data_IF_472044169025
#
_entry.id   IF_472044169025
#
_cell.length_a   1.000
_cell.length_b   1.000
_cell.length_c   1.000
_cell.angle_alpha   90.00
_cell.angle_beta   90.00
_cell.angle_gamma   90.00
#
_symmetry.space_group_name_H-M   'P 1'
#
loop_
_entity.id
_entity.type
_entity.pdbx_description
1 polymer ?
#
# COMPACT_ATOMS: atom_id res chain seq x y z
N UNK A 1 -97.35 -43.43 30.51
CA UNK A 1 -96.05 -42.45 31.54
C UNK A 1 -94.86 -42.92 30.63
N UNK A 2 -94.50 -43.80 30.01
CA UNK A 2 -93.07 -44.59 29.34
C UNK A 2 -92.99 -44.21 27.95
N UNK A 3 -93.66 -44.05 27.26
CA UNK A 3 -93.86 -43.57 25.59
C UNK A 3 -93.13 -42.74 25.14
N UNK A 4 -92.90 -41.27 26.10
CA UNK A 4 -92.92 -39.77 25.49
C UNK A 4 -91.69 -39.35 25.91
N UNK A 5 -91.00 -40.11 27.06
CA UNK A 5 -89.36 -39.74 27.27
C UNK A 5 -88.61 -40.43 26.33
N UNK A 6 -88.77 -41.80 25.99
CA UNK A 6 -88.35 -42.69 25.35
C UNK A 6 -88.08 -41.98 23.64
N UNK A 7 -89.24 -40.93 23.39
CA UNK A 7 -88.95 -40.25 22.16
C UNK A 7 -88.11 -39.26 22.36
N UNK A 8 -88.28 -38.72 23.39
CA UNK A 8 -87.20 -37.51 23.79
C UNK A 8 -85.60 -37.68 23.68
N UNK A 9 -85.12 -39.10 24.44
CA UNK A 9 -84.07 -39.60 24.20
C UNK A 9 -83.74 -39.59 22.30
N UNK A 10 -84.01 -40.50 22.05
CA UNK A 10 -83.99 -40.67 21.01
C UNK A 10 -83.67 -39.51 20.66
N UNK A 11 -84.62 -38.27 20.30
CA UNK A 11 -84.49 -37.15 19.56
C UNK A 11 -83.12 -36.45 20.32
N UNK A 12 -82.85 -36.31 21.04
CA UNK A 12 -81.53 -35.68 21.99
C UNK A 12 -80.38 -36.82 21.51
N UNK A 13 -80.13 -37.71 21.35
CA UNK A 13 -79.26 -38.82 20.47
C UNK A 13 -79.10 -38.59 19.36
N UNK A 14 -79.91 -38.30 18.66
CA UNK A 14 -79.98 -37.92 16.80
C UNK A 14 -78.98 -36.19 16.65
N UNK A 15 -79.41 -35.26 17.93
CA UNK A 15 -78.82 -34.18 17.87
C UNK A 15 -77.25 -34.21 18.23
N UNK A 16 -76.71 -34.91 18.37
CA UNK A 16 -75.23 -35.33 18.87
C UNK A 16 -74.12 -36.03 18.63
N UNK A 17 -74.74 -36.61 17.27
CA UNK A 17 -73.80 -37.38 16.46
C UNK A 17 -74.09 -36.84 14.66
N UNK A 18 -74.62 -35.64 14.45
CA UNK A 18 -74.29 -34.55 13.54
C UNK A 18 -72.48 -33.48 13.65
N UNK A 19 -71.45 -33.61 14.54
CA UNK A 19 -70.51 -32.90 14.35
C UNK A 19 -69.16 -33.22 14.16
N UNK A 20 -68.70 -34.16 13.33
CA UNK A 20 -67.49 -34.56 13.31
C UNK A 20 -67.09 -34.82 11.36
N UNK A 21 -67.30 -34.00 10.55
CA UNK A 21 -66.87 -34.34 9.38
C UNK A 21 -66.11 -32.66 9.23
N UNK A 22 -65.36 -32.32 9.80
CA UNK A 22 -64.24 -31.36 9.82
C UNK A 22 -63.49 -31.97 8.81
N UNK A 23 -62.96 -31.48 7.62
CA UNK A 23 -62.06 -31.72 6.37
C UNK A 23 -60.95 -31.59 7.38
N UNK A 24 -60.06 -32.42 7.68
CA UNK A 24 -58.98 -32.21 8.11
C UNK A 24 -57.83 -32.01 6.61
N UNK A 25 -58.21 -31.29 5.76
CA UNK A 25 -56.51 -30.42 5.33
C UNK A 25 -56.38 -30.19 5.58
N UNK A 26 -54.65 -30.68 6.02
CA UNK A 26 -54.08 -30.32 7.05
C UNK A 26 -53.12 -29.30 6.08
N UNK A 27 -54.12 -28.17 6.62
CA UNK A 27 -53.17 -26.58 6.23
C UNK A 27 -51.41 -26.50 6.63
N UNK A 28 -51.23 -26.81 6.18
CA UNK A 28 -49.30 -26.65 6.50
C UNK A 28 -49.00 -25.37 6.45
N UNK A 29 -48.47 -24.32 6.95
CA UNK A 29 -48.76 -23.13 6.75
C UNK A 29 -46.89 -22.96 6.95
N UNK A 30 -46.17 -23.66 6.28
CA UNK A 30 -45.03 -23.12 6.21
C UNK A 30 -44.20 -21.12 5.69
N UNK A 31 -43.55 -20.98 6.73
CA UNK A 31 -43.00 -19.83 6.04
C UNK A 31 -41.70 -19.83 5.58
N UNK A 32 -41.94 -19.04 4.46
CA UNK A 32 -40.55 -19.36 3.62
C UNK A 32 -39.39 -17.84 4.28
N UNK A 33 -38.65 -18.66 5.07
CA UNK A 33 -37.59 -17.85 5.25
C UNK A 33 -36.81 -17.64 3.85
N UNK A 34 -35.85 -16.65 3.69
CA UNK A 34 -35.16 -16.71 2.54
C UNK A 34 -34.04 -15.33 3.22
N UNK A 35 -32.64 -15.92 3.03
CA UNK A 35 -31.34 -15.42 3.52
C UNK A 35 -31.76 -14.03 2.40
N UNK A 36 -31.74 -12.66 3.43
CA UNK A 36 -31.51 -11.98 2.64
C UNK A 36 -30.36 -10.64 3.12
N UNK A 37 -29.87 -10.81 1.89
CA UNK A 37 -28.33 -10.03 2.41
C UNK A 37 -28.58 -8.28 1.57
N UNK A 38 -28.45 -7.43 2.29
CA UNK A 38 -28.18 -5.82 1.98
C UNK A 38 -27.19 -5.86 1.40
N UNK A 39 -26.46 -5.11 0.12
CA UNK A 39 -25.69 -4.48 -0.24
C UNK A 39 -25.43 -3.14 0.41
N UNK A 40 -24.60 -2.45 0.45
CA UNK A 40 -24.42 -1.15 1.22
C UNK A 40 -23.44 -0.23 0.72
N UNK A 41 -23.64 0.83 -0.25
CA UNK A 41 -22.27 1.95 -0.41
C UNK A 41 -21.76 2.39 0.29
N UNK A 42 -20.45 1.97 0.24
CA UNK A 42 -19.02 2.75 0.83
C UNK A 42 -18.99 3.86 0.43
N UNK A 43 -19.20 4.63 -0.53
CA UNK A 43 -18.53 6.00 -0.86
C UNK A 43 -19.98 6.80 -1.54
N UNK A 44 -19.82 8.09 -1.40
CA UNK A 44 -20.63 9.24 -1.59
C UNK A 44 -20.85 9.64 -2.64
N UNK A 45 -20.36 8.54 -3.75
CA UNK A 45 -20.39 9.13 -5.18
C UNK A 45 -21.85 8.65 -5.95
N UNK A 46 -21.90 9.46 -7.10
CA UNK A 46 -23.02 8.89 -8.22
C UNK A 46 -22.91 7.40 -8.52
N UNK A 47 -23.73 6.61 -8.81
CA UNK A 47 -23.96 5.39 -9.75
C UNK A 47 -23.63 5.66 -11.00
N UNK A 48 -22.86 5.37 -11.58
CA UNK A 48 -22.60 5.69 -13.09
C UNK A 48 -23.29 4.56 -13.92
N UNK A 49 -23.26 3.46 -13.93
CA UNK A 49 -23.41 1.99 -14.33
C UNK A 49 -24.04 1.10 -13.60
N UNK A 50 -25.69 0.61 -14.01
CA UNK A 50 -26.13 -0.35 -13.59
C UNK A 50 -26.66 -1.47 -14.37
N UNK A 51 -25.61 -2.94 -14.08
CA UNK A 51 -25.21 -3.74 -14.86
C UNK A 51 -26.33 -5.35 -14.34
N UNK A 52 -27.62 -5.47 -13.38
CA UNK A 52 -28.34 -6.20 -13.16
C UNK A 52 -29.93 -5.17 -13.25
N UNK A 53 -30.98 -5.93 -13.49
CA UNK A 53 -31.72 -5.68 -13.44
C UNK A 53 -32.68 -6.70 -12.15
N UNK A 54 -34.04 -6.44 -11.77
CA UNK A 54 -34.61 -6.47 -10.38
C UNK A 54 -35.22 -7.90 -10.76
N UNK A 55 -34.99 -8.85 -9.98
CA UNK A 55 -35.67 -10.34 -10.06
C UNK A 55 -34.35 -11.10 -10.76
N UNK A 56 -32.90 -10.39 -11.39
CA UNK A 56 -32.31 -11.30 -12.66
C UNK A 56 -31.73 -12.02 -11.39
N UNK A 57 -31.00 -13.32 -12.09
CA UNK A 57 -30.02 -14.46 -10.78
C UNK A 57 -28.77 -13.63 -10.96
N UNK A 58 -27.58 -13.90 -10.23
CA UNK A 58 -26.59 -13.07 -9.66
C UNK A 58 -25.75 -14.63 -9.31
N UNK A 59 -24.16 -14.11 -9.91
CA UNK A 59 -23.15 -15.34 -9.15
C UNK A 59 -22.42 -14.00 -8.15
N UNK A 60 -22.18 -14.87 -7.27
CA UNK A 60 -20.97 -14.12 -5.99
C UNK A 60 -19.40 -13.93 -6.96
N UNK A 61 -19.54 -12.80 -6.66
CA UNK A 61 -18.43 -11.29 -7.66
C UNK A 61 -18.75 -10.70 -8.16
N UNK A 62 -20.17 -10.65 -9.03
CA UNK A 62 -20.55 -10.31 -10.01
C UNK A 62 -21.05 -8.78 -9.86
N UNK A 63 -20.25 -7.95 -10.76
CA UNK A 63 -20.51 -6.70 -10.37
C UNK A 63 -22.36 -6.53 -11.06
N UNK A 64 -22.51 -5.58 -9.67
CA UNK A 64 -23.91 -5.33 -10.35
C UNK A 64 -24.27 -3.76 -10.43
N UNK A 65 -23.75 -3.00 -9.33
CA UNK A 65 -23.63 -1.38 -10.15
C UNK A 65 -22.08 -1.13 -9.81
N UNK A 66 -21.78 -0.23 -10.59
CA UNK A 66 -20.69 1.28 -10.58
C UNK A 66 -20.66 2.23 -9.64
N UNK A 67 -20.07 2.60 -8.61
CA UNK A 67 -19.87 4.29 -8.50
C UNK A 67 -19.07 4.87 -9.52
N UNK A 68 -18.60 6.02 -9.40
CA UNK A 68 -18.19 7.11 -10.17
C UNK A 68 -16.63 6.81 -8.95
N UNK A 69 -15.44 6.17 -9.78
CA UNK A 69 -14.24 6.14 -9.40
C UNK A 69 -13.51 7.16 -9.75
N UNK A 70 -13.72 8.08 -10.47
CA UNK A 70 -13.08 9.33 -10.90
C UNK A 70 -11.85 9.47 -10.10
N UNK A 71 -12.54 10.23 -8.40
CA UNK A 71 -11.49 10.48 -7.86
C UNK A 71 -10.15 9.47 -6.87
N UNK A 72 -11.27 8.52 -7.00
CA UNK A 72 -10.53 7.09 -6.53
C UNK A 72 -9.06 7.19 -7.14
N UNK A 73 -9.41 6.88 -8.22
CA UNK A 73 -8.62 6.55 -9.64
C UNK A 73 -7.44 7.54 -9.95
N UNK A 74 -7.59 9.13 -9.60
CA UNK A 74 -6.50 10.30 -9.73
C UNK A 74 -5.66 10.19 -8.23
N UNK A 75 -6.86 9.34 -7.40
CA UNK A 75 -5.54 9.07 -5.80
C UNK A 75 -5.18 7.93 -5.67
N UNK A 76 -4.87 6.88 -6.80
CA UNK A 76 -4.41 6.17 -6.90
C UNK A 76 -3.16 6.01 -7.36
N UNK A 77 -3.31 6.74 -8.69
CA UNK A 77 -1.98 7.82 -9.60
C UNK A 77 -1.26 8.08 -8.91
N UNK A 78 -1.60 8.87 -8.17
CA UNK A 78 -0.60 9.95 -7.22
C UNK A 78 0.01 8.73 -6.59
N UNK A 79 -0.57 7.92 -5.85
CA UNK A 79 0.28 7.31 -4.75
C UNK A 79 1.56 5.85 -5.88
N UNK A 80 0.84 5.81 -7.13
CA UNK A 80 1.50 4.82 -8.24
C UNK A 80 3.01 5.91 -8.11
N UNK A 81 2.74 7.06 -8.42
CA UNK A 81 3.80 7.42 -9.23
C UNK A 81 4.85 8.15 -7.79
N UNK A 82 4.42 7.93 -6.37
CA UNK A 82 5.26 8.54 -5.22
C UNK A 82 5.56 7.17 -5.10
N UNK A 83 5.17 5.89 -5.39
CA UNK A 83 5.76 4.43 -5.45
C UNK A 83 7.14 4.35 -6.07
N UNK A 84 6.52 5.28 -7.75
CA UNK A 84 7.65 4.94 -8.22
C UNK A 84 8.79 6.52 -8.16
N UNK A 85 8.79 7.29 -7.51
CA UNK A 85 9.72 7.61 -6.45
C UNK A 85 10.42 6.99 -5.73
N UNK A 86 10.10 6.53 -4.46
CA UNK A 86 10.81 5.97 -3.40
C UNK A 86 11.39 5.05 -4.19
N UNK A 87 10.97 3.90 -5.31
CA UNK A 87 12.03 3.17 -5.92
C UNK A 87 13.07 3.56 -6.51
N UNK A 88 12.77 4.97 -7.69
CA UNK A 88 13.66 5.13 -8.18
C UNK A 88 15.30 5.69 -6.83
N UNK A 89 14.78 6.28 -6.16
CA UNK A 89 15.59 6.75 -5.10
C UNK A 89 16.11 5.70 -4.54
N UNK A 90 16.04 4.24 -4.18
CA UNK A 90 16.07 3.22 -3.39
C UNK A 90 16.87 2.73 -5.13
N UNK A 91 16.66 2.63 -6.21
CA UNK A 91 17.55 2.31 -7.53
C UNK A 91 19.16 3.07 -7.69
N UNK A 92 18.80 4.45 -7.01
CA UNK A 92 19.95 5.55 -6.85
C UNK A 92 20.82 5.12 -6.11
N UNK A 93 20.18 4.63 -4.52
CA UNK A 93 21.30 4.73 -3.67
C UNK A 93 21.90 3.02 -3.53
N UNK A 94 21.19 1.87 -4.39
CA UNK A 94 22.37 0.77 -4.84
C UNK A 94 23.13 0.96 -5.88
N UNK A 95 22.90 1.47 -6.64
CA UNK A 95 23.90 1.82 -7.85
C UNK A 95 25.27 2.95 -7.33
N UNK A 96 25.64 3.40 -5.86
CA UNK A 96 26.16 4.28 -5.83
C UNK A 96 26.80 5.34 -6.20
N UNK A 97 27.69 5.77 -5.99
CA UNK A 97 28.51 6.97 -7.07
C UNK A 97 28.71 6.70 -8.10
N UNK A 98 28.52 7.66 -8.83
CA UNK A 98 29.19 7.35 -10.19
C UNK A 98 30.60 6.89 -10.53
N UNK A 99 31.02 6.00 -11.57
CA UNK A 99 32.35 5.59 -12.23
C UNK A 99 33.04 6.97 -11.97
N UNK A 100 32.62 8.10 -12.72
CA UNK A 100 33.46 9.24 -12.81
C UNK A 100 34.06 10.18 -11.92
N UNK A 101 32.96 10.64 -10.65
CA UNK A 101 33.25 10.59 -9.54
C UNK A 101 34.68 9.61 -8.76
N UNK A 102 34.43 8.07 -9.08
CA UNK A 102 35.84 7.58 -8.14
C UNK A 102 36.65 7.86 -8.54
N UNK A 103 36.96 7.73 -10.22
CA UNK A 103 38.02 8.14 -11.17
C UNK A 103 38.71 9.61 -10.57
N UNK A 104 37.83 10.40 -10.61
CA UNK A 104 38.30 11.51 -10.36
C UNK A 104 39.12 11.71 -9.31
N UNK A 105 38.52 11.24 -7.80
CA UNK A 105 38.95 11.01 -6.59
C UNK A 105 40.08 10.55 -7.01
N UNK A 106 40.27 9.25 -7.50
CA UNK A 106 41.40 8.48 -7.45
C UNK A 106 42.51 8.98 -8.32
N UNK A 107 42.46 10.27 -9.48
CA UNK A 107 43.66 11.04 -10.14
C UNK A 107 44.00 11.96 -8.57
N UNK A 108 42.85 12.40 -8.11
CA UNK A 108 43.54 13.25 -6.72
C UNK A 108 44.28 12.26 -5.90
N UNK A 109 43.44 11.57 -4.86
CA UNK A 109 44.86 10.90 -4.76
C UNK A 109 46.69 10.54 -5.30
N UNK A 110 46.30 10.54 -6.46
CA UNK A 110 47.54 10.11 -7.29
C UNK A 110 48.39 11.39 -6.69
N UNK A 111 47.73 12.37 -7.51
CA UNK A 111 48.54 13.89 -7.13
C UNK A 111 48.83 14.12 -6.02
N UNK A 112 48.08 14.03 -5.24
CA UNK A 112 48.24 14.46 -3.50
C UNK A 112 49.73 13.28 -3.43
N UNK A 113 49.98 12.13 -3.56
CA UNK A 113 50.60 11.49 -3.11
C UNK A 113 52.37 11.82 -4.07
N UNK A 114 51.91 12.31 -5.34
CA UNK A 114 53.09 12.81 -6.15
C UNK A 114 53.65 13.88 -5.00
N UNK A 115 53.17 14.88 -4.69
CA UNK A 115 52.91 15.89 -3.83
C UNK A 115 53.87 15.41 -2.55
N UNK A 116 53.25 15.31 -1.83
CA UNK A 116 53.95 14.30 -0.94
C UNK A 116 55.40 13.56 -0.83
N UNK A 117 55.17 12.57 -2.00
CA UNK A 117 56.58 12.62 -2.26
C UNK A 117 57.73 13.45 -2.74
N UNK A 118 57.16 14.76 -3.44
CA UNK A 118 58.26 15.51 -3.98
C UNK A 118 58.59 16.32 -2.03
N UNK A 119 57.85 16.82 -1.27
CA UNK A 119 57.84 17.13 -0.23
C UNK A 119 59.06 16.74 0.51
N UNK A 120 58.58 15.17 0.64
CA UNK A 120 59.38 14.06 1.18
C UNK A 120 61.07 14.50 0.99
N UNK A 121 61.20 14.49 0.04
CA UNK A 121 62.72 14.45 -0.62
C UNK A 121 63.00 15.83 -0.46
N UNK A 122 62.71 16.64 -0.71
CA UNK A 122 62.77 18.08 -0.56
C UNK A 122 63.44 18.30 1.11
N UNK A 123 62.13 18.19 2.04
CA UNK A 123 62.55 18.17 3.49
C UNK A 123 63.81 17.45 3.72
N UNK A 124 64.20 16.39 3.24
CA UNK A 124 65.34 15.44 3.43
C UNK A 124 66.67 15.87 2.89
N UNK A 125 66.53 16.39 1.69
CA UNK A 125 67.72 17.45 1.23
C UNK A 125 68.00 18.98 2.27
N UNK A 126 66.92 19.71 2.34
CA UNK A 126 67.16 20.73 3.34
C UNK A 126 67.59 20.12 4.80
N UNK A 127 67.54 18.96 5.31
CA UNK A 127 67.78 18.39 6.40
C UNK A 127 68.89 18.26 6.29
N UNK A 128 69.48 17.33 5.43
CA UNK A 128 71.01 16.81 4.99
C UNK A 128 72.10 17.90 5.30
N UNK A 129 71.72 19.64 4.88
CA UNK A 129 72.08 20.59 4.24
C UNK A 129 72.36 21.61 5.51
N UNK A 130 71.12 21.09 6.37
CA UNK A 130 71.12 21.79 7.97
C UNK A 130 72.24 21.10 9.28
N UNK A 131 72.64 19.89 8.58
CA UNK A 131 73.00 19.50 9.47
C UNK A 131 74.83 19.57 9.35
N UNK A 132 74.65 20.42 8.11
CA UNK A 132 76.43 20.30 7.69
C UNK A 132 76.69 21.94 7.69
N UNK A 133 75.18 23.04 8.85
CA UNK A 133 75.32 24.05 9.37
C UNK A 133 75.05 25.02 7.40
N UNK A 134 74.83 24.38 6.50
CA UNK A 134 74.70 24.95 5.01
C UNK A 134 73.04 25.79 5.30
N UNK A 135 72.28 25.74 6.02
CA UNK A 135 70.73 26.24 5.81
C UNK A 135 70.39 26.75 7.42
N UNK A 136 69.65 27.79 6.98
CA UNK A 136 68.92 28.41 8.37
C UNK A 136 67.81 27.18 8.74
N UNK A 137 67.72 27.98 9.99
CA UNK A 137 66.63 26.65 10.74
C UNK A 137 65.16 27.26 10.06
N UNK A 138 64.78 28.61 9.68
CA UNK A 138 63.45 28.95 9.34
C UNK A 138 63.46 27.85 7.59
N UNK A 139 64.41 27.80 7.22
CA UNK A 139 64.52 27.14 5.62
C UNK A 139 63.49 25.33 6.22
N UNK A 140 64.40 24.69 7.51
CA UNK A 140 64.00 23.61 7.48
C UNK A 140 62.80 23.72 7.93
N UNK A 141 62.05 24.39 8.83
CA UNK A 141 60.71 24.49 9.43
C UNK A 141 59.96 24.81 8.41
N UNK A 142 60.05 25.44 7.38
CA UNK A 142 59.61 25.77 5.83
C UNK A 142 59.35 24.38 5.46
N UNK A 143 60.35 23.77 4.95
CA UNK A 143 60.14 22.54 4.05
C UNK A 143 59.53 21.53 5.02
N UNK A 144 59.64 21.32 6.61
CA UNK A 144 58.85 20.01 7.66
C UNK A 144 57.04 20.82 7.30
N UNK A 145 56.82 22.01 7.09
CA UNK A 145 55.90 23.08 7.44
C UNK A 145 55.00 22.18 6.03
N UNK A 146 56.05 22.77 5.07
CA UNK A 146 55.07 22.15 3.57
C UNK A 146 55.05 20.21 3.53
N UNK A 147 56.18 19.73 4.09
CA UNK A 147 55.78 17.87 4.51
C UNK A 147 54.56 17.98 4.85
N UNK A 148 54.60 18.27 5.76
CA UNK A 148 53.27 18.56 7.29
C UNK A 148 52.03 18.38 6.40
N UNK A 149 51.74 19.81 5.27
CA UNK A 149 50.59 19.92 4.67
C UNK A 149 50.24 18.90 3.63
N UNK A 150 51.90 18.64 3.14
CA UNK A 150 51.22 17.28 2.06
C UNK A 150 50.78 16.12 2.61
N UNK A 151 51.30 16.26 3.76
CA UNK A 151 50.85 14.52 4.55
C UNK A 151 49.42 14.96 4.70
N UNK A 152 48.86 16.07 5.19
CA UNK A 152 47.58 16.05 5.77
C UNK A 152 46.47 16.12 4.06
N UNK A 153 46.99 16.96 3.58
CA UNK A 153 45.89 16.48 1.91
C UNK A 153 45.55 15.05 1.60
N UNK A 154 47.40 14.43 1.58
CA UNK A 154 47.41 13.09 0.94
C UNK A 154 46.42 12.38 1.87
N UNK A 155 46.18 12.17 2.96
CA UNK A 155 45.24 11.71 4.26
C UNK A 155 43.91 12.25 3.48
N UNK A 156 43.72 13.33 3.33
CA UNK A 156 42.41 14.18 3.23
C UNK A 156 41.61 13.60 2.70
N UNK A 157 42.54 13.48 1.39
CA UNK A 157 42.17 12.84 -0.89
C UNK A 157 41.62 11.32 -0.16
N UNK A 158 42.62 10.64 0.11
CA UNK A 158 42.32 9.30 0.33
C UNK A 158 40.92 9.13 1.49
N UNK A 159 40.50 9.41 2.41
CA UNK A 159 39.73 9.51 3.34
C UNK A 159 38.50 9.33 2.29
N UNK A 160 38.45 10.74 1.49
CA UNK A 160 37.43 11.09 0.21
C UNK A 160 36.90 9.94 -0.83
N UNK A 161 38.22 9.34 -1.19
CA UNK A 161 37.86 8.07 -1.77
C UNK A 161 37.32 6.95 -1.29
N UNK A 162 37.63 6.81 0.28
CA UNK A 162 37.19 5.45 0.66
C UNK A 162 35.82 5.75 0.98
N UNK A 163 35.60 6.99 1.08
CA UNK A 163 34.07 7.43 1.27
C UNK A 163 33.45 7.25 0.44
N UNK A 164 33.52 7.39 -1.33
CA UNK A 164 33.11 7.00 -2.19
C UNK A 164 32.98 5.75 -2.05
N UNK A 165 33.98 4.58 -2.42
CA UNK A 165 34.11 3.55 -2.39
C UNK A 165 33.56 2.53 -1.56
N UNK A 166 33.42 3.24 -0.07
CA UNK A 166 32.19 2.41 0.91
C UNK A 166 31.14 2.45 0.39
N UNK A 167 30.52 4.24 -0.36
CA UNK A 167 28.95 4.27 -0.93
C UNK A 167 28.18 4.24 0.32
N UNK A 168 26.54 4.02 -0.19
CA UNK A 168 25.65 3.96 0.47
C UNK A 168 25.64 3.16 2.05
N UNK A 169 25.20 3.80 2.74
CA UNK A 169 25.57 2.63 4.12
C UNK A 169 24.13 2.31 4.53
N UNK A 170 24.15 0.86 5.07
CA UNK A 170 22.79 0.32 5.47
C UNK A 170 22.06 0.47 5.64
N UNK A 171 21.90 1.67 6.43
CA UNK A 171 20.60 2.64 7.39
C UNK A 171 20.46 2.73 6.11
N UNK A 172 21.08 4.02 5.04
CA UNK A 172 20.46 4.92 4.07
C UNK A 172 19.01 3.63 3.12
N UNK A 173 20.28 2.51 2.89
CA UNK A 173 19.62 1.82 1.88
C UNK A 173 18.06 0.86 2.66
N UNK A 174 18.23 0.72 4.19
CA UNK A 174 16.91 -0.07 4.97
C UNK A 174 15.73 0.80 5.24
N UNK A 175 16.22 2.33 5.37
CA UNK A 175 15.74 3.59 4.93
C UNK A 175 14.81 3.67 3.61
N UNK A 176 15.16 3.46 2.73
CA UNK A 176 14.91 3.52 1.27
C UNK A 176 14.31 2.52 0.96
N UNK A 177 14.05 1.44 1.39
CA UNK A 177 13.60 0.00 1.41
C UNK A 177 12.48 0.20 1.98
N UNK A 178 12.36 0.50 3.20
CA UNK A 178 11.40 1.01 3.86
C UNK A 178 10.08 2.41 3.61
N UNK A 179 10.82 2.90 2.50
CA UNK A 179 10.13 3.88 2.24
C UNK A 179 9.77 3.81 0.72
N UNK A 180 9.78 2.66 0.32
CA UNK A 180 9.26 1.85 -0.91
C UNK A 180 8.44 0.98 -0.74
N UNK A 181 8.44 0.02 1.03
CA UNK A 181 7.17 -0.53 1.17
C UNK A 181 6.00 0.52 1.98
N UNK A 182 6.12 1.60 2.43
CA UNK A 182 5.11 2.29 3.02
C UNK A 182 4.77 3.19 1.64
N UNK A 183 5.37 3.44 0.49
CA UNK A 183 4.70 3.71 -1.03
C UNK A 183 3.81 2.61 -1.36
N UNK A 184 3.88 1.55 -1.46
CA UNK A 184 3.78 0.43 -1.96
C UNK A 184 2.55 -0.03 -1.03
N UNK A 185 2.62 0.08 -0.33
CA UNK A 185 1.21 -0.34 1.28
C UNK A 185 0.10 0.82 0.78
N UNK A 186 0.51 2.10 0.74
CA UNK A 186 -0.63 2.80 -0.21
C UNK A 186 -1.32 3.05 -0.88
N UNK A 187 -0.17 3.27 -2.00
CA UNK A 187 -0.97 1.91 -3.70
C UNK A 187 -1.91 1.15 -3.40
N UNK A 188 -1.87 0.00 -2.55
CA UNK A 188 -2.45 -1.19 -2.25
C UNK A 188 -3.64 -0.49 -1.81
N UNK A 189 -3.48 0.13 -0.35
CA UNK A 189 -4.47 0.88 -0.09
C UNK A 189 -5.60 1.08 -0.71
N UNK A 190 -5.37 2.20 -1.66
CA UNK A 190 -6.06 3.11 -2.51
C UNK A 190 -6.67 1.99 -3.84
N UNK A 191 -6.00 1.03 -3.97
CA UNK A 191 -6.28 0.17 -5.37
C UNK A 191 -7.87 -0.36 -4.31
N UNK A 192 -8.04 -1.11 -3.57
CA UNK A 192 -8.94 -1.40 -2.84
C UNK A 192 -10.01 -0.34 -2.97
N UNK A 193 -9.40 0.56 -2.47
CA UNK A 193 -10.81 1.79 -2.30
C UNK A 193 -11.55 1.90 -3.67
N UNK A 194 -10.47 1.93 -5.06
CA UNK A 194 -10.72 1.62 -6.45
C UNK A 194 -11.74 0.47 -6.72
N UNK A 195 -11.34 -0.95 -6.26
CA UNK A 195 -12.47 -1.83 -6.21
C UNK A 195 -13.52 -1.85 -5.35
N UNK A 196 -13.53 -1.14 -4.68
CA UNK A 196 -14.73 -0.85 -3.84
C UNK A 196 -15.98 -0.16 -4.32
N UNK A 197 -15.67 0.59 -5.56
CA UNK A 197 -16.50 1.57 -6.09
C UNK A 197 -17.10 0.63 -7.06
N UNK A 198 -17.04 -0.55 -7.11
CA UNK A 198 -17.59 -1.47 -7.95
C UNK A 198 -18.33 -2.69 -6.80
N UNK A 199 -20.02 -2.49 -6.77
CA UNK A 199 -20.93 -3.10 -5.90
C UNK A 199 -20.86 -4.37 -6.38
N UNK A 200 -20.46 -5.65 -5.88
CA UNK A 200 -20.44 -7.22 -6.28
C UNK A 200 -21.51 -7.82 -5.15
N UNK A 201 -21.86 -8.78 -6.08
CA UNK A 201 -22.87 -9.60 -5.28
C UNK A 201 -21.98 -10.56 -4.15
N UNK A 202 -22.40 -10.95 -2.57
CA UNK A 202 -21.37 -11.38 -1.85
C UNK A 202 -21.75 -13.25 -2.20
N UNK A 203 -22.77 -13.44 -2.67
CA UNK A 203 -23.28 -14.93 -2.77
C UNK A 203 -23.82 -14.86 -3.92
N UNK A 204 -24.14 -16.07 -4.29
CA UNK A 204 -25.41 -16.71 -5.38
C UNK A 204 -26.64 -16.08 -5.17
N UNK A 205 -27.48 -15.32 -5.73
CA UNK A 205 -28.84 -15.29 -4.97
C UNK A 205 -29.76 -14.74 -6.99
N UNK A 206 -30.83 -13.72 -5.96
CA UNK A 206 -31.51 -12.77 -7.28
C UNK A 206 -31.93 -11.67 -6.39
N UNK A 207 -32.16 -11.09 -7.41
CA UNK A 207 -31.85 -9.33 -7.14
C UNK A 207 -32.78 -9.11 -6.87
N UNK A 208 -33.37 -8.43 -5.48
CA UNK A 208 -35.23 -8.40 -4.59
C UNK A 208 -35.37 -6.90 -5.67
N UNK A 209 -34.75 -5.77 -5.05
CA UNK A 209 -35.36 -4.45 -5.16
C UNK A 209 -34.07 -3.46 -5.49
N UNK A 210 -34.12 -2.43 -6.25
CA UNK A 210 -33.08 -1.76 -6.59
C UNK A 210 -33.36 -0.41 -5.65
N UNK A 211 -32.69 0.08 -4.73
CA UNK A 211 -32.95 1.16 -3.91
C UNK A 211 -32.82 2.54 -4.62
N UNK A 212 -31.53 3.04 -5.67
CA UNK A 212 -30.81 3.50 -6.50
C UNK A 212 -31.59 3.75 -7.69
N UNK A 213 -31.64 5.32 -8.63
CA UNK A 213 -31.11 4.83 -9.64
C UNK A 213 -29.87 5.42 -10.47
N UNK A 214 -29.64 5.40 -11.96
CA UNK A 214 -28.34 6.13 -12.35
C UNK A 214 -28.31 7.57 -12.23
N UNK A 215 -27.16 7.77 -11.57
CA UNK A 215 -26.63 9.19 -11.26
C UNK A 215 -27.24 9.89 -9.85
N UNK A 216 -27.62 8.93 -9.34
CA UNK A 216 -28.42 9.46 -7.92
C UNK A 216 -27.09 8.86 -7.01
N UNK A 217 -27.08 9.47 -5.97
CA UNK A 217 -25.50 9.39 -4.93
C UNK A 217 -26.22 9.05 -3.40
N UNK A 218 -26.25 7.66 -3.39
CA UNK A 218 -26.15 7.27 -2.31
C UNK A 218 -25.27 8.19 -1.02
N UNK A 219 -25.92 7.54 0.50
CA UNK A 219 -24.86 8.01 1.63
C UNK A 219 -23.95 6.89 1.79
N UNK A 220 -22.86 6.86 2.23
CA UNK A 220 -21.72 5.93 2.83
C UNK A 220 -22.83 5.17 4.04
N UNK A 221 -22.90 3.76 3.80
CA UNK A 221 -23.22 2.55 5.07
C UNK A 221 -25.00 2.50 4.68
N UNK A 222 -25.59 3.46 3.06
CA UNK A 222 -26.80 3.49 2.63
C UNK A 222 -26.82 2.06 2.40
N UNK A 223 -27.90 1.28 2.21
CA UNK A 223 -28.44 0.00 1.33
C UNK A 223 -28.68 0.79 0.54
N UNK A 224 -28.49 -0.26 -0.88
CA UNK A 224 -28.54 0.11 -2.21
C UNK A 224 -29.12 -0.90 -3.26
N UNK A 225 -29.06 -1.70 -2.72
CA UNK A 225 -29.92 -3.08 -3.05
C UNK A 225 -30.23 -4.26 -2.04
#
# INVERSE_FOLDING_TARGET
MTSQHALLVMTIAALLAGCETGDKSGRVVGELASDRVELVAEFAEPIVELLVDEGERVTAGQVLMRQDATRARARLAEAEAALGQAQARLDELLRGPRSEQIEAARAAVEGARDELAFRRADYTRVQEISEKNLASDELLDRARAALDAARASDKRLRAQLEELLTGTTVEELAQAENAVKQAAARRDLLAVDVDRHDIRAPVDGITDSRLFELGERPNPGQPVM
#
